data_IF_096630447834
#
_entry.id   IF_096630447834
#
_cell.length_a   1.000
_cell.length_b   1.000
_cell.length_c   1.000
_cell.angle_alpha   90.00
_cell.angle_beta   90.00
_cell.angle_gamma   90.00
#
_symmetry.space_group_name_H-M   'P 1'
#
loop_
_entity.id
_entity.type
_entity.pdbx_description
1 polymer ?
#
# COMPACT_ATOMS: atom_id res chain seq x y z
N UNK A 1 2.45 22.38 0.70
CA UNK A 1 2.76 22.51 2.10
C UNK A 1 2.78 21.11 2.63
N UNK A 2 3.83 20.12 1.96
CA UNK A 2 3.93 18.88 2.05
C UNK A 2 3.85 18.33 3.40
N UNK A 3 2.65 17.54 3.35
CA UNK A 3 2.32 16.62 4.76
C UNK A 3 3.88 15.78 5.12
N UNK A 4 4.57 15.72 6.21
CA UNK A 4 5.29 14.93 6.66
C UNK A 4 4.37 13.68 7.25
N UNK A 5 4.69 12.72 7.04
CA UNK A 5 4.25 11.04 8.10
C UNK A 5 2.97 11.45 8.10
N UNK A 6 1.97 12.27 6.85
CA UNK A 6 0.73 12.08 6.84
C UNK A 6 0.08 13.47 7.84
N UNK A 7 0.88 14.24 8.42
CA UNK A 7 0.81 15.25 9.62
C UNK A 7 1.00 16.30 8.37
N UNK A 8 0.26 17.75 8.63
CA UNK A 8 0.61 19.10 7.98
C UNK A 8 1.04 19.77 9.03
N UNK A 9 2.06 20.72 8.30
CA UNK A 9 2.84 21.62 9.01
C UNK A 9 2.56 22.21 10.41
N UNK A 10 0.77 22.67 10.56
CA UNK A 10 0.60 23.03 11.34
C UNK A 10 0.06 22.44 12.80
N UNK A 11 0.15 20.86 12.51
CA UNK A 11 -0.14 19.76 13.36
C UNK A 11 1.17 19.09 14.00
N UNK A 12 2.27 19.47 13.20
CA UNK A 12 3.55 18.94 13.80
C UNK A 12 4.36 20.30 14.83
N UNK A 13 3.64 21.62 14.37
CA UNK A 13 3.89 22.53 15.79
C UNK A 13 3.19 22.40 17.01
N UNK A 14 2.01 21.84 16.91
CA UNK A 14 1.31 21.87 17.98
C UNK A 14 1.57 20.26 18.43
N UNK A 15 2.10 19.14 17.93
CA UNK A 15 2.84 18.09 19.04
C UNK A 15 4.07 18.71 19.30
N UNK A 16 4.98 19.47 18.84
CA UNK A 16 6.43 20.07 19.03
C UNK A 16 6.14 20.89 20.76
N UNK A 17 4.72 21.80 20.26
CA UNK A 17 4.44 22.55 21.75
C UNK A 17 4.20 21.75 22.87
N UNK A 18 3.20 20.54 22.74
CA UNK A 18 2.30 19.54 23.42
C UNK A 18 3.85 18.78 24.28
N UNK A 19 4.90 18.30 23.63
CA UNK A 19 5.83 17.46 23.72
C UNK A 19 6.96 18.33 24.31
N UNK A 20 7.39 20.08 24.44
CA UNK A 20 7.91 20.54 24.93
C UNK A 20 7.33 20.51 26.63
N UNK A 21 6.19 20.66 26.55
CA UNK A 21 5.46 20.90 27.60
C UNK A 21 5.49 19.68 28.80
N UNK A 22 5.08 18.10 27.87
CA UNK A 22 5.43 17.44 28.76
C UNK A 22 6.77 17.00 28.95
N UNK A 23 7.61 17.01 28.09
CA UNK A 23 9.23 16.48 28.00
C UNK A 23 9.85 17.65 28.79
N UNK A 24 9.53 19.16 28.79
CA UNK A 24 9.99 20.19 29.11
C UNK A 24 11.17 20.94 27.98
N UNK A 25 10.91 22.01 27.75
CA UNK A 25 11.71 22.62 26.26
C UNK A 25 13.48 22.38 26.63
N UNK A 26 13.81 22.02 27.81
CA UNK A 26 15.19 21.62 28.53
C UNK A 26 15.59 20.65 27.75
N UNK A 27 14.60 19.72 28.10
CA UNK A 27 14.99 18.39 27.44
C UNK A 27 15.30 18.12 26.06
N UNK A 28 13.97 18.63 25.03
CA UNK A 28 14.30 18.58 23.73
C UNK A 28 15.26 19.34 23.13
N UNK A 29 15.73 20.48 24.14
CA UNK A 29 17.24 21.07 23.24
C UNK A 29 18.73 20.14 24.15
N UNK A 30 18.11 19.46 25.09
CA UNK A 30 19.31 18.53 25.49
C UNK A 30 19.53 16.88 24.30
N UNK A 31 18.24 17.14 23.89
CA UNK A 31 18.13 15.73 23.02
C UNK A 31 18.51 16.20 21.87
N UNK A 32 18.33 17.16 21.28
CA UNK A 32 19.27 17.78 20.11
C UNK A 32 20.45 17.88 20.12
N UNK A 33 20.71 18.84 20.91
CA UNK A 33 22.48 18.34 21.48
C UNK A 33 22.82 17.46 21.33
N UNK A 34 22.48 16.29 21.68
CA UNK A 34 22.94 14.75 21.65
C UNK A 34 22.77 14.03 20.58
N UNK A 35 21.67 14.03 20.05
CA UNK A 35 21.51 13.76 18.09
C UNK A 35 22.67 14.75 17.23
N UNK A 36 22.31 16.10 17.60
CA UNK A 36 23.75 16.76 16.62
C UNK A 36 24.81 16.10 16.85
N UNK A 37 25.60 16.11 18.04
CA UNK A 37 26.38 15.77 18.14
C UNK A 37 26.75 14.24 17.56
N UNK A 38 25.92 13.14 17.76
CA UNK A 38 25.72 12.01 17.14
C UNK A 38 26.06 11.94 15.86
N UNK A 39 24.75 12.84 14.93
CA UNK A 39 25.13 12.68 13.55
C UNK A 39 26.29 13.35 13.11
N UNK A 40 26.55 14.07 13.55
CA UNK A 40 28.02 15.14 13.62
C UNK A 40 29.21 13.95 13.41
N UNK A 41 29.26 13.18 14.63
CA UNK A 41 30.37 12.20 14.40
C UNK A 41 30.37 11.14 13.29
N UNK A 42 28.85 10.12 13.11
CA UNK A 42 28.59 9.87 11.93
C UNK A 42 29.31 10.47 10.38
N UNK A 43 28.79 11.58 10.87
CA UNK A 43 28.93 11.92 9.20
C UNK A 43 30.56 12.27 9.05
N UNK A 44 31.39 12.77 10.41
CA UNK A 44 32.89 12.07 10.46
C UNK A 44 33.54 10.75 10.05
N UNK A 45 32.81 9.48 10.60
CA UNK A 45 33.52 8.54 10.71
C UNK A 45 32.99 7.92 9.16
N UNK A 46 31.68 8.25 8.97
CA UNK A 46 31.22 8.23 7.23
C UNK A 46 31.93 8.90 6.31
N UNK A 47 32.59 10.08 6.72
CA UNK A 47 33.76 10.73 5.67
C UNK A 47 35.12 9.94 6.04
N UNK A 48 35.41 9.27 6.90
CA UNK A 48 36.83 8.80 7.47
C UNK A 48 36.63 7.60 6.29
N UNK A 49 35.68 6.66 6.69
CA UNK A 49 35.73 5.56 5.84
C UNK A 49 35.46 5.68 4.35
N UNK A 50 34.91 6.92 3.97
CA UNK A 50 34.18 6.85 2.72
C UNK A 50 35.78 7.20 2.39
N UNK A 51 36.56 7.97 2.66
CA UNK A 51 38.06 8.39 2.31
C UNK A 51 39.14 6.57 2.32
N UNK A 52 39.06 6.03 3.46
CA UNK A 52 40.16 4.70 3.59
C UNK A 52 38.76 3.67 2.62
N UNK A 53 37.96 3.38 2.46
CA UNK A 53 37.53 2.63 1.27
C UNK A 53 37.15 3.40 -0.04
N UNK A 54 37.50 4.91 -0.22
CA UNK A 54 38.13 5.38 -1.60
C UNK A 54 39.48 4.62 -1.77
N UNK A 55 40.50 4.98 -0.59
CA UNK A 55 41.88 4.38 -0.84
C UNK A 55 42.28 2.82 -1.14
N UNK A 56 41.05 1.84 -0.33
CA UNK A 56 40.94 0.32 -1.16
C UNK A 56 40.21 0.34 -2.20
N UNK A 57 39.37 1.25 -2.58
CA UNK A 57 38.13 1.02 -3.50
C UNK A 57 38.95 1.83 -5.22
N UNK A 58 40.26 2.37 -5.16
CA UNK A 58 41.06 2.90 -6.05
C UNK A 58 42.00 1.73 -6.36
N UNK A 59 42.31 1.26 -5.29
CA UNK A 59 42.93 -0.48 -5.27
C UNK A 59 41.82 -1.41 -5.90
N UNK A 60 40.72 -1.03 -5.77
CA UNK A 60 39.61 -2.60 -6.39
C UNK A 60 39.05 -1.69 -7.46
N UNK A 61 39.02 -0.64 -7.85
CA UNK A 61 38.38 -0.02 -9.32
C UNK A 61 39.67 -0.22 -10.27
N UNK A 62 40.98 -0.38 -9.79
CA UNK A 62 41.99 -0.72 -11.01
C UNK A 62 42.14 -2.33 -11.07
N UNK A 63 40.92 -2.91 -10.07
CA UNK A 63 40.59 -4.38 -10.45
C UNK A 63 39.44 -4.53 -10.99
N UNK A 64 38.52 -3.73 -11.49
CA UNK A 64 37.62 -3.64 -12.27
C UNK A 64 36.12 -4.42 -11.32
N UNK A 65 36.23 -4.81 -10.06
CA UNK A 65 35.40 -5.69 -9.52
C UNK A 65 34.16 -4.89 -9.37
N UNK A 66 34.12 -3.84 -8.44
CA UNK A 66 32.87 -2.96 -8.19
C UNK A 66 32.41 -2.52 -9.72
N UNK A 67 32.78 -1.97 -10.72
CA UNK A 67 31.80 -1.64 -11.96
C UNK A 67 31.48 -2.72 -12.19
N UNK A 68 32.00 -4.12 -12.52
CA UNK A 68 31.75 -5.21 -12.92
C UNK A 68 30.38 -5.73 -12.08
N UNK A 69 30.40 -5.20 -10.89
CA UNK A 69 29.07 -5.80 -9.79
C UNK A 69 28.53 -4.78 -10.25
N UNK A 70 28.45 -3.69 -10.36
CA UNK A 70 27.21 -2.27 -10.61
C UNK A 70 26.73 -2.60 -12.10
N UNK A 71 27.41 -3.19 -13.34
CA UNK A 71 26.95 -3.49 -14.60
C UNK A 71 26.05 -4.59 -14.51
N UNK A 72 26.72 -5.84 -13.72
CA UNK A 72 26.18 -7.25 -13.60
C UNK A 72 24.43 -6.74 -12.77
N UNK A 73 24.39 -6.13 -12.00
CA UNK A 73 23.57 -5.76 -11.42
C UNK A 73 22.16 -4.27 -12.32
N UNK A 74 23.04 -3.98 -12.84
CA UNK A 74 21.93 -3.27 -14.11
C UNK A 74 21.38 -4.43 -15.34
N UNK A 75 22.77 -5.08 -15.70
CA UNK A 75 22.20 -6.27 -16.60
C UNK A 75 21.13 -6.95 -15.75
N UNK A 76 21.05 -7.75 -15.06
CA UNK A 76 19.86 -8.34 -14.00
C UNK A 76 19.02 -7.60 -14.27
N UNK A 77 18.28 -6.20 -13.62
CA UNK A 77 17.59 -5.28 -13.86
C UNK A 77 17.25 -5.05 -14.94
N UNK A 78 17.64 -5.41 -16.74
CA UNK A 78 17.03 -5.56 -17.45
C UNK A 78 16.34 -6.38 -17.89
N UNK A 79 17.28 -7.35 -17.25
CA UNK A 79 16.82 -8.56 -17.86
C UNK A 79 15.55 -9.03 -16.92
N UNK A 80 15.17 -8.78 -16.16
CA UNK A 80 13.92 -8.74 -15.35
C UNK A 80 12.94 -8.23 -15.80
N UNK A 81 13.32 -6.66 -16.36
CA UNK A 81 12.41 -6.09 -17.02
C UNK A 81 12.12 -6.62 -18.42
N UNK A 82 12.57 -7.29 -19.45
CA UNK A 82 12.27 -8.15 -20.19
C UNK A 82 11.43 -9.09 -19.85
N UNK A 83 11.61 -9.87 -18.89
CA UNK A 83 11.33 -11.27 -18.57
C UNK A 83 9.73 -10.49 -17.86
N UNK A 84 9.62 -9.82 -17.13
CA UNK A 84 8.47 -8.74 -16.72
C UNK A 84 7.32 -8.35 -17.84
N UNK A 85 7.60 -8.08 -18.76
CA UNK A 85 7.30 -7.85 -20.12
C UNK A 85 6.69 -8.66 -21.01
N UNK A 86 7.36 -9.95 -21.18
CA UNK A 86 7.16 -11.25 -21.62
C UNK A 86 5.95 -12.06 -21.02
N UNK A 87 6.11 -12.11 -19.64
CA UNK A 87 5.36 -12.53 -18.90
C UNK A 87 3.73 -12.12 -18.95
N UNK A 88 3.73 -10.89 -19.01
CA UNK A 88 2.85 -9.89 -19.26
C UNK A 88 2.16 -9.70 -20.53
N UNK A 89 2.47 -10.14 -21.55
CA UNK A 89 2.76 -10.20 -22.75
C UNK A 89 1.69 -11.62 -23.40
N UNK A 90 2.59 -12.76 -22.58
CA UNK A 90 1.68 -14.12 -22.34
C UNK A 90 0.60 -14.41 -21.67
N UNK A 91 0.54 -13.50 -20.57
CA UNK A 91 -0.61 -13.30 -19.80
C UNK A 91 -1.70 -12.41 -20.51
N UNK A 92 -1.50 -11.37 -21.42
CA UNK A 92 -2.57 -11.08 -22.30
C UNK A 92 -3.12 -11.76 -23.27
N UNK A 93 -1.88 -13.30 -23.86
CA UNK A 93 -2.38 -13.83 -25.28
C UNK A 93 -3.25 -14.54 -24.21
N UNK A 94 -3.15 -15.62 -23.49
CA UNK A 94 -4.40 -16.47 -22.26
C UNK A 94 -5.56 -16.12 -22.16
N UNK A 95 -5.43 -14.53 -21.98
CA UNK A 95 -6.57 -14.02 -21.56
C UNK A 95 -7.28 -13.62 -23.00
N UNK A 96 -6.86 -13.48 -23.98
CA UNK A 96 -7.60 -13.26 -25.80
C UNK A 96 -7.99 -14.40 -25.89
N UNK A 97 -7.40 -15.93 -25.67
CA UNK A 97 -7.84 -17.55 -25.82
C UNK A 97 -9.16 -17.49 -24.78
N UNK A 98 -8.88 -17.03 -23.87
CA UNK A 98 -9.74 -17.48 -22.68
C UNK A 98 -11.60 -16.92 -23.18
N UNK A 99 -11.40 -15.38 -23.54
CA UNK A 99 -12.36 -14.55 -24.46
C UNK A 99 -12.96 -15.34 -25.41
N UNK A 100 -11.72 -15.50 -26.17
CA UNK A 100 -12.49 -16.24 -27.80
C UNK A 100 -13.18 -17.72 -27.50
N UNK A 101 -12.90 -18.48 -26.34
CA UNK A 101 -13.90 -19.55 -25.73
C UNK A 101 -14.79 -19.46 -25.05
N UNK A 102 -15.01 -18.25 -24.57
CA UNK A 102 -16.31 -17.72 -24.23
C UNK A 102 -17.41 -16.96 -24.59
N UNK A 103 -16.94 -16.51 -26.11
CA UNK A 103 -17.70 -16.02 -26.92
C UNK A 103 -18.10 -16.96 -27.79
N UNK A 104 -17.31 -18.37 -27.86
CA UNK A 104 -17.97 -19.76 -28.60
C UNK A 104 -18.80 -20.20 -28.40
N UNK A 105 -19.29 -20.19 -26.68
CA UNK A 105 -19.45 -20.71 -25.71
C UNK A 105 -20.96 -20.54 -25.46
N UNK A 106 -20.76 -19.19 -25.83
CA UNK A 106 -22.42 -18.37 -25.60
C UNK A 106 -23.00 -18.31 -26.81
N UNK A 107 -22.52 -18.43 -28.34
CA UNK A 107 -23.49 -18.78 -29.31
C UNK A 107 -23.90 -20.19 -29.79
N UNK A 108 -23.51 -21.22 -28.78
CA UNK A 108 -23.85 -22.46 -29.47
C UNK A 108 -24.52 -23.04 -27.97
N UNK A 109 -25.07 -22.18 -27.15
CA UNK A 109 -25.68 -23.22 -26.35
C UNK A 109 -27.48 -22.63 -25.65
N UNK A 110 -28.36 -22.60 -27.12
CA UNK A 110 -29.72 -22.71 -26.49
C UNK A 110 -30.72 -24.34 -26.56
N UNK A 111 -30.69 -24.61 -26.06
CA UNK A 111 -32.20 -25.16 -26.06
C UNK A 111 -32.64 -25.06 -24.72
N UNK A 112 -34.50 -25.40 -24.96
CA UNK A 112 -35.72 -24.90 -24.83
C UNK A 112 -36.28 -24.29 -23.26
N UNK A 113 -37.11 -23.09 -23.06
CA UNK A 113 -37.76 -23.11 -21.95
C UNK A 113 -38.74 -24.20 -21.22
N UNK A 114 -38.29 -24.39 -20.06
CA UNK A 114 -39.35 -25.04 -19.49
C UNK A 114 -39.36 -24.42 -18.01
N UNK A 115 -41.11 -22.99 -18.48
CA UNK A 115 -41.94 -23.16 -17.34
C UNK A 115 -41.65 -23.44 -15.88
N UNK A 116 -41.23 -21.76 -15.21
CA UNK A 116 -42.46 -22.38 -13.59
C UNK A 116 -41.74 -22.33 -12.47
N UNK A 117 -41.70 -20.60 -11.96
CA UNK A 117 -41.65 -20.33 -10.55
C UNK A 117 -40.77 -20.58 -9.63
N UNK A 118 -39.84 -20.12 -9.05
CA UNK A 118 -39.47 -20.02 -7.64
C UNK A 118 -39.51 -18.43 -6.97
N UNK A 119 -40.50 -18.06 -6.43
CA UNK A 119 -40.30 -16.42 -5.51
C UNK A 119 -39.44 -16.36 -4.24
N UNK A 120 -38.95 -15.33 -4.15
CA UNK A 120 -39.32 -14.54 -2.81
C UNK A 120 -38.31 -13.42 -2.51
N UNK A 121 -39.14 -12.10 -2.83
CA UNK A 121 -38.12 -10.81 -2.39
C UNK A 121 -38.26 -10.64 -0.81
N UNK A 122 -37.26 -9.80 -1.12
CA UNK A 122 -37.00 -9.00 0.47
C UNK A 122 -37.59 -7.52 -0.01
N UNK A 123 -38.34 -6.70 0.53
CA UNK A 123 -39.15 -5.39 0.23
C UNK A 123 -37.70 -4.85 0.75
N UNK A 124 -37.48 -3.47 0.25
CA UNK A 124 -36.45 -2.28 1.22
C UNK A 124 -37.93 -1.27 0.56
N UNK A 125 -38.52 -0.70 2.18
CA UNK A 125 -38.87 0.60 2.54
C UNK A 125 -39.57 1.48 1.62
N UNK A 126 -40.62 2.14 1.88
CA UNK A 126 -41.08 3.58 2.11
C UNK A 126 -42.46 3.71 1.90
N UNK A 127 -43.08 4.62 2.84
CA UNK A 127 -43.82 5.73 2.90
C UNK A 127 -45.42 5.67 3.14
N UNK A 128 -45.52 6.62 4.17
CA UNK A 128 -47.02 6.47 5.11
C UNK A 128 -48.24 5.84 4.32
N UNK A 129 -49.04 5.78 5.99
CA UNK A 129 -50.02 5.68 6.49
C UNK A 129 -50.79 4.31 7.58
N UNK A 130 -50.49 6.06 8.72
CA UNK A 130 -51.32 5.33 10.01
C UNK A 130 -52.61 4.83 9.98
N UNK A 131 -53.25 4.28 10.98
CA UNK A 131 -52.84 3.40 12.39
C UNK A 131 -53.37 2.53 12.26
N UNK A 132 -53.28 1.94 13.54
CA UNK A 132 -54.02 1.03 14.87
C UNK A 132 -52.96 0.21 15.59
N UNK A 133 -53.28 0.35 16.99
CA UNK A 133 -52.54 -0.32 17.97
C UNK A 133 -53.67 -1.84 18.29
N UNK A 134 -53.85 -2.93 17.81
CA UNK A 134 -54.13 -4.22 18.80
C UNK A 134 -53.95 -3.69 20.31
N UNK A 135 -55.25 -3.74 21.06
CA UNK A 135 -55.54 -3.85 22.52
C UNK A 135 -55.08 -5.08 22.40
N UNK A 136 -54.30 -5.89 23.70
CA UNK A 136 -54.07 -7.47 24.64
C UNK A 136 -55.66 -7.15 24.94
N UNK A 137 -55.98 -8.51 24.49
CA UNK A 137 -57.13 -9.20 25.05
C UNK A 137 -57.12 -9.72 26.74
N UNK A 138 -57.88 -9.34 27.39
CA UNK A 138 -58.28 -9.70 29.03
C UNK A 138 -58.05 -10.69 29.19
N UNK A 139 -57.42 -11.51 30.33
CA UNK A 139 -57.26 -12.23 30.75
C UNK A 139 -58.71 -12.82 31.66
N UNK A 140 -59.13 -13.80 30.99
CA UNK A 140 -60.29 -14.57 31.86
C UNK A 140 -59.90 -15.42 32.74
N UNK A 141 -59.88 -15.50 33.99
CA UNK A 141 -60.01 -16.19 35.54
C UNK A 141 -60.69 -17.33 34.62
N UNK A 142 -59.96 -18.47 35.12
CA UNK A 142 -61.10 -19.88 35.61
C UNK A 142 -59.83 -21.13 35.96
#
# INVERSE_FOLDING_TARGET
>A
MDSFFGIGSMELVVILIIAGIVMGPERIAQAAKWLGKTTAYFQSVSRGFALQLRNELDTIDEKGDLREALKEMQNMQKEVQSLRREVRGMGKELQGVGSEAEAAVQNSIAPPRPLVEEPTPPPHTNGNGLPRLPQPLDVEDD
#
